data_IF_408896801789
#
_entry.id   IF_408896801789
#
_cell.length_a   1.000
_cell.length_b   1.000
_cell.length_c   1.000
_cell.angle_alpha   90.00
_cell.angle_beta   90.00
_cell.angle_gamma   90.00
#
_symmetry.space_group_name_H-M   'P 1'
#
loop_
_entity.id
_entity.type
_entity.pdbx_description
1 polymer ?
#
# COMPACT_ATOMS: atom_id res chain seq x y z
N UNK A 1 -115.27 27.78 -21.31
CA UNK A 1 -114.63 29.07 -20.00
C UNK A 1 -114.01 27.56 -19.42
N UNK A 2 -112.71 27.77 -18.44
CA UNK A 2 -111.63 27.06 -19.24
C UNK A 2 -110.91 26.41 -17.91
N UNK A 3 -109.93 25.19 -18.72
CA UNK A 3 -108.71 24.89 -17.55
C UNK A 3 -107.94 23.97 -18.49
N UNK A 4 -106.59 23.80 -18.21
CA UNK A 4 -105.34 24.22 -18.33
C UNK A 4 -104.43 24.08 -19.32
N UNK A 5 -103.32 24.58 -19.43
CA UNK A 5 -102.32 24.07 -20.19
C UNK A 5 -101.60 22.63 -19.85
N UNK A 6 -101.27 22.01 -20.37
CA UNK A 6 -100.42 20.75 -20.05
C UNK A 6 -98.54 21.52 -20.01
N UNK A 7 -98.37 21.20 -18.77
CA UNK A 7 -96.54 21.86 -18.87
C UNK A 7 -95.85 20.32 -19.06
N UNK A 8 -95.03 20.89 -19.95
CA UNK A 8 -93.73 19.61 -20.20
C UNK A 8 -92.68 20.36 -19.16
N UNK A 9 -92.39 19.24 -18.10
CA UNK A 9 -91.34 19.18 -17.19
C UNK A 9 -90.60 18.36 -18.00
N UNK A 10 -89.01 19.54 -18.38
CA UNK A 10 -87.89 18.98 -19.19
C UNK A 10 -86.52 18.01 -17.49
N UNK A 11 -86.94 16.80 -18.30
CA UNK A 11 -86.14 15.82 -17.45
C UNK A 11 -84.56 16.41 -17.19
N UNK A 12 -84.34 17.00 -16.48
CA UNK A 12 -82.84 17.35 -16.18
C UNK A 12 -82.06 15.93 -15.44
N UNK A 13 -81.33 15.32 -16.16
CA UNK A 13 -80.03 14.78 -15.94
C UNK A 13 -78.72 15.35 -15.58
N UNK A 14 -78.97 15.45 -14.21
CA UNK A 14 -77.37 15.30 -13.55
C UNK A 14 -76.55 14.15 -14.04
N UNK A 15 -75.68 14.39 -14.02
CA UNK A 15 -74.44 14.02 -14.22
C UNK A 15 -73.30 14.68 -13.41
N UNK A 16 -73.16 13.51 -12.57
CA UNK A 16 -71.41 14.44 -11.94
C UNK A 16 -70.25 13.01 -12.32
N UNK A 17 -69.54 13.70 -12.38
CA UNK A 17 -67.88 13.10 -11.94
C UNK A 17 -67.40 12.01 -12.66
N UNK A 18 -67.48 12.36 -13.92
CA UNK A 18 -66.30 11.60 -14.44
C UNK A 18 -65.28 12.11 -15.35
N UNK A 19 -65.17 13.37 -15.53
CA UNK A 19 -63.97 14.33 -15.49
C UNK A 19 -62.75 14.14 -13.94
N UNK A 20 -63.42 14.43 -13.01
CA UNK A 20 -62.43 14.60 -11.77
C UNK A 20 -61.52 13.45 -11.30
N UNK A 21 -62.38 12.40 -11.41
CA UNK A 21 -61.78 10.96 -11.07
C UNK A 21 -60.24 10.80 -11.57
N UNK A 22 -60.64 11.05 -13.30
CA UNK A 22 -59.61 10.97 -14.37
C UNK A 22 -58.43 11.52 -14.24
N UNK A 23 -58.94 13.47 -13.58
CA UNK A 23 -57.94 13.95 -13.64
C UNK A 23 -57.05 13.79 -12.01
N UNK A 24 -57.61 13.38 -11.17
CA UNK A 24 -56.85 12.95 -9.77
C UNK A 24 -55.90 11.58 -10.26
N UNK A 25 -56.75 10.68 -10.91
CA UNK A 25 -55.97 9.61 -11.37
C UNK A 25 -54.67 9.72 -12.17
N UNK A 26 -54.88 11.17 -13.19
CA UNK A 26 -53.53 11.03 -13.94
C UNK A 26 -52.70 11.96 -13.13
N UNK A 27 -52.43 12.21 -11.78
CA UNK A 27 -52.29 13.86 -11.19
C UNK A 27 -51.32 12.26 -9.68
N UNK A 28 -52.34 11.48 -9.92
CA UNK A 28 -51.51 10.20 -8.83
C UNK A 28 -50.26 9.71 -9.84
N UNK A 29 -50.51 9.06 -10.46
CA UNK A 29 -49.92 8.55 -11.79
C UNK A 29 -48.32 9.18 -12.12
N UNK A 30 -48.57 10.83 -12.12
CA UNK A 30 -47.68 11.56 -12.56
C UNK A 30 -46.68 11.84 -11.34
N UNK A 31 -47.20 11.54 -10.02
CA UNK A 31 -46.54 12.29 -9.08
C UNK A 31 -45.77 10.23 -8.70
N UNK A 32 -46.66 9.44 -8.82
CA UNK A 32 -45.66 8.08 -8.73
C UNK A 32 -45.01 8.16 -9.72
N UNK A 33 -44.47 8.53 -11.10
CA UNK A 33 -43.41 8.91 -12.14
C UNK A 33 -42.03 9.79 -11.52
N UNK A 34 -42.88 10.88 -10.70
CA UNK A 34 -41.73 12.07 -10.14
C UNK A 34 -41.13 11.05 -8.89
N UNK A 35 -41.66 10.50 -7.88
CA UNK A 35 -41.00 9.70 -6.89
C UNK A 35 -40.24 8.92 -7.83
N UNK A 36 -40.04 8.24 -8.40
CA UNK A 36 -39.99 7.34 -8.74
C UNK A 36 -38.45 7.66 -9.78
N UNK A 37 -38.49 8.85 -10.25
CA UNK A 37 -37.66 9.20 -11.03
C UNK A 37 -36.24 9.94 -10.15
N UNK A 38 -36.94 10.38 -9.36
CA UNK A 38 -36.23 10.81 -7.92
C UNK A 38 -35.50 10.00 -7.26
N UNK A 39 -36.28 8.92 -7.04
CA UNK A 39 -35.59 7.62 -6.36
C UNK A 39 -34.44 7.11 -7.04
N UNK A 40 -34.62 7.06 -8.30
CA UNK A 40 -33.42 6.41 -9.20
C UNK A 40 -32.34 7.25 -9.46
N UNK A 41 -32.93 8.58 -9.53
CA UNK A 41 -31.76 9.86 -9.36
C UNK A 41 -31.07 9.92 -8.44
N UNK A 42 -31.79 9.88 -7.11
CA UNK A 42 -30.70 9.58 -5.45
C UNK A 42 -29.84 8.45 -5.79
N UNK A 43 -30.69 7.32 -6.17
CA UNK A 43 -29.67 6.04 -6.09
C UNK A 43 -28.29 6.22 -7.20
N UNK A 44 -28.69 6.90 -7.97
CA UNK A 44 -27.46 7.17 -9.18
C UNK A 44 -26.75 8.37 -8.37
N UNK A 45 -27.03 8.85 -7.57
CA UNK A 45 -26.18 10.08 -6.48
C UNK A 45 -25.39 9.42 -6.10
N UNK A 46 -25.64 8.68 -5.49
CA UNK A 46 -25.05 7.91 -4.03
C UNK A 46 -24.27 6.50 -3.86
N UNK A 47 -23.48 6.53 -5.43
CA UNK A 47 -22.79 5.78 -6.20
C UNK A 47 -21.50 6.30 -5.66
N UNK A 48 -21.04 7.95 -5.47
CA UNK A 48 -20.24 8.61 -4.58
C UNK A 48 -19.91 8.65 -3.30
N UNK A 49 -19.67 7.49 -2.86
CA UNK A 49 -18.58 6.92 -1.64
C UNK A 49 -17.59 7.16 -2.27
N UNK A 50 -17.22 8.90 -1.58
CA UNK A 50 -15.90 9.26 -1.80
C UNK A 50 -15.43 8.98 -0.29
N UNK A 51 -14.29 7.74 0.11
CA UNK A 51 -13.91 7.22 0.83
C UNK A 51 -13.84 8.20 1.91
N UNK A 52 -14.21 8.59 3.64
CA UNK A 52 -13.74 9.46 3.89
C UNK A 52 -12.23 10.38 4.14
N UNK A 53 -11.22 9.43 4.07
CA UNK A 53 -9.58 10.00 3.89
C UNK A 53 -9.49 8.81 2.82
N UNK A 54 -8.60 10.17 2.19
CA UNK A 54 -7.56 9.31 1.07
C UNK A 54 -6.39 9.08 2.14
N UNK A 55 -6.09 7.60 1.08
CA UNK A 55 -4.89 6.42 1.93
C UNK A 55 -3.77 7.24 1.39
N UNK A 56 -3.10 7.85 0.26
CA UNK A 56 -2.62 8.64 -0.20
C UNK A 56 -1.92 9.59 1.07
N UNK A 57 -0.41 10.04 0.68
CA UNK A 57 -0.09 10.96 1.86
C UNK A 57 1.53 11.49 1.51
N UNK A 58 1.40 12.63 1.40
CA UNK A 58 3.00 13.28 1.43
C UNK A 58 3.35 13.74 2.41
N UNK A 59 4.43 13.60 2.70
CA UNK A 59 5.36 13.69 3.62
C UNK A 59 6.87 14.77 3.31
N UNK A 60 6.16 15.96 3.89
CA UNK A 60 7.41 17.05 3.63
C UNK A 60 7.91 16.98 5.49
N UNK A 61 9.69 16.99 5.01
CA UNK A 61 10.16 16.83 6.48
C UNK A 61 10.90 18.26 6.35
N UNK A 62 10.40 19.53 7.11
CA UNK A 62 10.90 20.90 7.53
C UNK A 62 12.55 21.02 7.55
N UNK A 63 13.13 21.58 6.36
CA UNK A 63 15.05 21.74 6.86
C UNK A 63 14.86 22.85 7.96
N UNK A 64 14.27 23.54 8.87
CA UNK A 64 13.97 24.27 9.52
C UNK A 64 14.16 23.91 10.83
N UNK A 65 15.22 23.31 11.51
CA UNK A 65 15.27 22.72 13.05
C UNK A 65 17.06 22.45 13.54
N UNK A 66 18.26 23.52 13.23
CA UNK A 66 18.70 22.98 13.81
C UNK A 66 19.07 23.34 15.59
N UNK A 67 18.81 21.91 15.98
CA UNK A 67 18.67 21.65 17.12
C UNK A 67 17.37 21.10 17.77
N UNK A 68 17.34 20.01 18.14
CA UNK A 68 15.99 19.48 19.02
C UNK A 68 15.44 18.44 18.10
N UNK A 69 14.98 17.14 18.38
CA UNK A 69 14.12 16.31 17.30
C UNK A 69 13.47 16.47 17.15
N UNK A 70 12.84 16.17 15.91
CA UNK A 70 12.03 16.56 14.57
C UNK A 70 11.00 16.22 15.72
N UNK A 71 10.04 16.69 15.63
CA UNK A 71 8.94 17.02 16.25
C UNK A 71 7.87 17.02 15.18
N UNK A 72 7.18 15.59 14.58
CA UNK A 72 6.04 15.40 13.92
C UNK A 72 4.89 15.34 15.16
N UNK A 73 4.83 16.35 15.84
CA UNK A 73 4.18 16.12 16.76
C UNK A 73 2.63 17.24 16.41
N UNK A 74 1.95 16.69 15.50
CA UNK A 74 0.05 17.42 15.80
C UNK A 74 0.05 16.27 17.21
N UNK A 75 0.57 17.22 18.57
CA UNK A 75 0.14 16.70 19.73
C UNK A 75 -1.10 16.52 19.76
N UNK A 76 -1.71 15.50 19.49
CA UNK A 76 -3.08 14.42 19.57
C UNK A 76 -3.82 13.81 18.52
N UNK A 77 -3.37 13.69 17.18
CA UNK A 77 -3.61 12.83 16.12
C UNK A 77 -2.67 11.61 16.78
N UNK A 78 -3.66 10.03 17.06
CA UNK A 78 -3.20 8.96 17.92
C UNK A 78 -3.35 7.84 15.92
N UNK A 79 -1.96 7.87 16.22
CA UNK A 79 -1.19 7.20 14.99
C UNK A 79 -2.09 5.81 14.71
N UNK A 80 -2.47 5.55 13.44
CA UNK A 80 -3.31 4.31 13.31
C UNK A 80 -2.58 2.75 13.78
N UNK A 81 -3.22 2.05 14.15
CA UNK A 81 -2.68 0.85 14.96
C UNK A 81 -2.86 -0.50 13.83
N UNK A 82 -1.79 -1.10 14.13
CA UNK A 82 -1.66 -2.42 12.39
C UNK A 82 -0.67 -2.91 12.97
N UNK A 83 -0.61 -4.48 12.18
CA UNK A 83 0.52 -5.23 12.81
C UNK A 83 1.52 -5.06 12.11
N UNK A 84 1.40 -4.54 10.78
CA UNK A 84 2.55 -4.25 10.13
C UNK A 84 2.19 -3.11 9.08
N UNK A 85 3.24 -2.72 8.81
CA UNK A 85 3.58 -1.16 7.38
C UNK A 85 4.51 -1.92 6.19
N UNK A 86 3.78 -2.19 4.97
CA UNK A 86 4.46 -2.78 3.99
C UNK A 86 4.89 -1.57 3.21
N UNK A 87 5.82 -1.12 3.10
CA UNK A 87 6.54 -0.05 1.96
C UNK A 87 7.12 -0.29 0.77
N UNK A 88 6.30 -0.65 -0.48
CA UNK A 88 6.75 -0.93 -1.76
C UNK A 88 7.68 0.48 -2.15
N UNK A 89 8.97 -0.26 -2.19
CA UNK A 89 9.78 0.91 -2.69
C UNK A 89 9.86 0.86 -4.17
N UNK A 90 9.16 2.08 -5.02
CA UNK A 90 9.39 2.45 -6.30
C UNK A 90 9.77 3.37 -7.09
N UNK A 91 9.56 3.52 -8.22
CA UNK A 91 10.17 4.82 -9.13
C UNK A 91 9.50 5.42 -10.34
N UNK A 92 9.55 6.20 -11.11
CA UNK A 92 9.15 6.55 -11.55
C UNK A 92 9.33 5.72 -13.17
N UNK A 93 10.32 5.21 -13.23
CA UNK A 93 10.57 3.83 -14.31
C UNK A 93 10.14 2.73 -14.01
N UNK A 94 9.38 2.63 -13.16
CA UNK A 94 8.17 1.19 -12.38
C UNK A 94 6.99 1.11 -12.55
N UNK A 95 6.22 2.15 -14.13
CA UNK A 95 4.68 2.35 -13.91
C UNK A 95 3.65 0.65 -14.10
N UNK A 96 4.93 0.08 -14.86
CA UNK A 96 4.22 -1.25 -15.67
C UNK A 96 4.97 -2.14 -14.13
N UNK A 97 5.82 -2.39 -13.28
CA UNK A 97 5.70 -3.29 -11.96
C UNK A 97 4.64 -2.66 -11.04
N UNK A 98 4.36 -1.63 -11.08
CA UNK A 98 3.13 -1.10 -10.59
C UNK A 98 1.89 -1.57 -11.30
N UNK A 99 1.65 -1.67 -12.26
CA UNK A 99 0.54 -1.89 -12.64
C UNK A 99 0.61 -3.94 -13.01
N UNK A 100 1.85 -4.37 -12.54
CA UNK A 100 1.49 -5.92 -12.44
C UNK A 100 1.07 -6.13 -11.05
N UNK A 101 2.31 -5.36 -9.87
CA UNK A 101 1.34 -5.54 -9.10
C UNK A 101 -0.19 -5.52 -8.75
N UNK A 102 -0.28 -4.22 -9.34
CA UNK A 102 -2.24 -4.40 -8.98
C UNK A 102 -2.75 -5.44 -9.27
N UNK A 103 -2.45 -6.22 -11.02
CA UNK A 103 -2.95 -6.97 -11.34
C UNK A 103 -3.14 -7.93 -10.44
N UNK A 104 -2.14 -8.42 -9.66
CA UNK A 104 -1.93 -9.48 -8.35
C UNK A 104 -2.01 -9.07 -7.41
N UNK A 105 -1.55 -9.23 -6.50
CA UNK A 105 -1.21 -9.21 -4.88
C UNK A 105 -1.05 -8.04 -4.20
N UNK A 106 -1.64 -6.81 -4.97
CA UNK A 106 -1.45 -5.51 -4.18
C UNK A 106 -2.88 -4.96 -5.25
N UNK A 107 -3.71 -4.99 -4.86
CA UNK A 107 -5.15 -4.54 -5.42
C UNK A 107 -5.14 -3.21 -5.74
N UNK A 108 -5.80 -2.84 -7.20
CA UNK A 108 -5.66 -1.26 -7.63
C UNK A 108 -6.65 -0.65 -6.92
N UNK A 109 -7.98 -1.10 -6.47
CA UNK A 109 -9.05 -0.57 -5.85
C UNK A 109 -9.58 -0.21 -4.65
N UNK A 110 -9.75 0.18 -4.30
CA UNK A 110 -9.83 0.84 -2.74
C UNK A 110 -10.53 -0.74 -1.83
N UNK A 111 -11.52 -0.91 -2.66
CA UNK A 111 -12.41 -2.04 -1.95
C UNK A 111 -11.38 -3.55 -1.58
N UNK A 112 -10.89 -4.09 -3.17
CA UNK A 112 -9.84 -4.80 -2.86
C UNK A 112 -8.55 -4.23 -1.79
N UNK A 113 -7.95 -3.40 -1.81
CA UNK A 113 -7.23 -3.16 -0.69
C UNK A 113 -7.30 -3.46 0.64
N UNK A 114 -8.29 -2.12 0.87
CA UNK A 114 -9.54 -2.97 1.93
C UNK A 114 -9.47 -3.99 2.44
N UNK A 115 -9.77 -5.07 1.97
CA UNK A 115 -9.90 -6.24 1.89
C UNK A 115 -9.08 -7.25 2.65
N UNK A 116 -7.93 -6.99 2.01
CA UNK A 116 -6.41 -7.34 2.23
C UNK A 116 -5.51 -6.52 3.14
N UNK A 117 -5.45 -5.77 3.62
CA UNK A 117 -5.04 -4.90 4.38
C UNK A 117 -5.92 -5.67 5.79
N UNK A 118 -7.53 -5.30 6.21
CA UNK A 118 -8.27 -6.05 6.95
C UNK A 118 -8.09 -7.83 7.34
N UNK A 119 -7.86 -8.98 6.50
CA UNK A 119 -7.81 -10.07 6.47
C UNK A 119 -6.46 -10.56 6.60
N UNK A 120 -5.41 -9.44 6.53
CA UNK A 120 -3.81 -9.77 7.04
C UNK A 120 -3.33 -9.36 8.01
N UNK A 121 -3.95 -8.12 8.50
CA UNK A 121 -3.41 -6.47 9.34
C UNK A 121 -2.16 -6.10 8.96
N UNK A 122 -2.24 -5.98 7.81
CA UNK A 122 -1.06 -5.20 7.22
C UNK A 122 -1.66 -4.06 6.52
N UNK A 123 -0.55 -2.86 6.08
CA UNK A 123 -0.98 -1.67 5.34
C UNK A 123 -0.13 -1.81 3.78
N UNK A 124 -0.46 -1.78 3.07
CA UNK A 124 0.41 -1.64 1.63
C UNK A 124 0.70 -0.12 1.06
N UNK A 125 1.54 0.36 0.97
CA UNK A 125 1.67 1.52 0.00
C UNK A 125 3.22 1.67 -1.08
N UNK A 126 2.92 2.13 -1.98
CA UNK A 126 3.92 2.53 -2.40
C UNK A 126 4.52 3.64 -2.37
N UNK A 127 5.94 3.30 -1.91
CA UNK A 127 7.00 4.57 -1.29
C UNK A 127 7.69 5.00 -2.66
N UNK A 128 7.83 6.61 -2.88
CA UNK A 128 8.29 7.34 -4.37
C UNK A 128 8.81 8.51 -3.57
N UNK A 129 9.63 8.87 -3.65
CA UNK A 129 10.55 10.19 -4.14
C UNK A 129 10.26 11.07 -4.90
N UNK A 130 10.62 11.92 -5.23
CA UNK A 130 10.17 13.08 -6.06
C UNK A 130 11.49 13.51 -7.24
N UNK A 131 11.15 14.02 -8.03
CA UNK A 131 12.19 14.49 -9.17
C UNK A 131 11.46 15.84 -9.76
N UNK A 132 12.77 16.26 -10.26
CA UNK A 132 12.82 17.90 -10.97
C UNK A 132 11.77 17.66 -12.39
N UNK A 133 11.78 16.80 -12.77
CA UNK A 133 11.11 16.40 -14.43
C UNK A 133 9.66 16.43 -14.09
N UNK A 134 8.97 17.83 -14.47
CA UNK A 134 7.89 17.95 -14.15
C UNK A 134 6.81 17.15 -15.10
N UNK A 135 7.10 16.75 -16.27
CA UNK A 135 6.21 16.08 -16.96
C UNK A 135 5.73 14.61 -16.29
N UNK A 136 6.87 13.79 -15.75
CA UNK A 136 6.59 12.66 -14.47
C UNK A 136 6.26 12.95 -12.98
N UNK A 137 6.24 14.07 -12.78
CA UNK A 137 5.52 14.38 -11.21
C UNK A 137 4.25 14.80 -12.10
N UNK A 138 3.27 15.32 -13.13
CA UNK A 138 2.27 15.11 -13.42
C UNK A 138 1.62 13.92 -13.63
N UNK A 139 2.51 13.05 -14.12
CA UNK A 139 1.97 11.79 -14.06
C UNK A 139 1.97 11.06 -13.28
N UNK A 140 3.10 11.15 -11.99
CA UNK A 140 2.30 10.43 -10.78
C UNK A 140 0.98 11.14 -10.16
N UNK A 141 1.14 12.59 -10.46
CA UNK A 141 -0.51 13.05 -9.80
C UNK A 141 -1.30 12.62 -10.14
N UNK A 142 -1.49 12.05 -11.61
CA UNK A 142 -3.00 11.35 -12.13
C UNK A 142 -2.52 10.29 -11.27
N UNK A 143 -1.99 8.96 -11.47
CA UNK A 143 -1.73 8.52 -11.31
C UNK A 143 -2.05 7.57 -9.01
N UNK A 144 -1.63 8.87 -8.55
CA UNK A 144 -2.21 8.97 -7.34
C UNK A 144 -3.65 9.11 -6.78
N UNK A 145 -4.35 10.05 -8.07
CA UNK A 145 -5.83 10.60 -8.16
C UNK A 145 -6.14 9.34 -8.22
N UNK A 146 -5.77 8.27 -9.13
CA UNK A 146 -6.65 7.50 -9.80
C UNK A 146 -6.57 6.41 -8.93
N UNK A 147 -5.38 5.45 -8.23
CA UNK A 147 -5.55 4.38 -7.28
C UNK A 147 -5.26 4.74 -5.69
N UNK A 148 -4.90 5.98 -5.18
CA UNK A 148 -4.58 6.36 -3.37
C UNK A 148 -4.30 5.70 -3.01
N UNK A 149 -2.79 5.21 -3.58
CA UNK A 149 -2.46 3.34 -2.91
C UNK A 149 -0.56 4.30 -2.19
N UNK A 150 -0.36 5.43 -1.77
CA UNK A 150 0.76 5.74 -2.49
C UNK A 150 1.64 6.80 -0.67
N UNK A 151 2.39 6.36 -0.64
CA UNK A 151 3.30 7.92 0.16
C UNK A 151 4.65 7.94 -0.19
N UNK A 152 4.07 9.56 -0.79
CA UNK A 152 5.27 10.65 -1.07
C UNK A 152 6.49 11.13 -0.18
N UNK A 153 7.45 11.01 -0.44
CA UNK A 153 8.38 11.17 0.13
C UNK A 153 9.12 12.38 -0.28
N UNK A 154 9.54 13.74 0.50
CA UNK A 154 10.49 14.68 0.38
C UNK A 154 11.83 13.93 0.28
N UNK A 155 11.87 13.36 -0.88
CA UNK A 155 13.49 12.71 -1.43
C UNK A 155 13.60 12.75 -2.92
N UNK A 156 14.73 13.07 -3.45
CA UNK A 156 14.97 13.00 -4.82
C UNK A 156 15.00 11.50 -5.11
N UNK A 157 14.31 11.22 -6.31
CA UNK A 157 14.80 9.73 -6.83
C UNK A 157 15.73 9.82 -7.55
N UNK A 158 16.66 8.76 -7.09
CA UNK A 158 17.43 8.53 -7.50
C UNK A 158 18.96 7.12 -6.67
N UNK A 159 18.91 5.69 -7.69
CA UNK A 159 19.56 4.88 -7.22
C UNK A 159 20.75 5.31 -6.05
N UNK A 160 21.49 5.97 -5.86
CA UNK A 160 22.54 6.46 -5.05
C UNK A 160 21.82 7.25 -3.56
N UNK A 161 20.66 7.28 -4.10
CA UNK A 161 19.56 7.71 -2.81
C UNK A 161 18.75 7.05 -1.94
N UNK A 162 18.71 5.61 -2.61
CA UNK A 162 17.98 4.61 -1.77
C UNK A 162 18.62 4.45 -0.01
N UNK A 163 19.65 4.78 0.48
CA UNK A 163 19.86 4.37 1.55
C UNK A 163 18.92 5.70 2.63
N UNK A 164 19.09 7.11 2.22
CA UNK A 164 18.11 8.15 2.41
C UNK A 164 16.56 7.95 2.18
N UNK A 165 16.33 7.34 1.14
CA UNK A 165 14.91 7.11 0.64
C UNK A 165 14.16 6.15 1.80
N UNK A 166 14.86 5.18 1.72
CA UNK A 166 14.59 4.18 2.98
C UNK A 166 14.45 4.79 4.61
N UNK A 167 15.45 5.66 4.86
CA UNK A 167 15.39 6.05 6.04
C UNK A 167 14.12 7.00 6.24
N UNK A 168 14.11 8.02 5.45
CA UNK A 168 12.58 8.66 5.47
C UNK A 168 11.39 7.76 5.16
N UNK A 169 11.64 6.96 4.73
CA UNK A 169 9.98 5.80 4.47
C UNK A 169 10.07 4.90 6.14
N UNK A 170 11.08 4.77 6.69
CA UNK A 170 10.48 4.24 8.02
C UNK A 170 10.33 5.33 8.76
N UNK A 171 10.63 6.65 9.04
CA UNK A 171 10.55 7.74 9.84
C UNK A 171 9.07 7.77 9.47
N UNK A 172 8.58 8.22 7.83
CA UNK A 172 7.18 8.23 7.58
C UNK A 172 6.45 7.53 7.77
N UNK A 173 6.65 6.25 7.75
CA UNK A 173 6.04 5.32 8.13
C UNK A 173 5.33 5.19 9.49
N UNK A 174 6.59 5.36 10.41
CA UNK A 174 6.12 5.23 12.25
C UNK A 174 5.64 6.51 12.69
N UNK A 175 5.66 8.22 11.52
CA UNK A 175 4.72 8.95 12.21
C UNK A 175 2.95 8.79 11.76
N UNK A 176 3.31 8.04 10.63
CA UNK A 176 1.57 7.57 10.14
C UNK A 176 0.93 6.48 10.81
N UNK A 177 1.84 5.30 11.16
CA UNK A 177 0.99 4.22 11.65
C UNK A 177 2.16 3.59 13.26
N UNK A 178 1.22 3.46 13.88
CA UNK A 178 1.46 2.26 15.58
C UNK A 178 1.70 1.27 14.76
N UNK A 179 3.03 0.49 14.24
CA UNK A 179 2.51 -0.81 13.51
C UNK A 179 3.60 -1.65 15.04
N UNK A 180 3.68 -3.25 14.61
CA UNK A 180 4.53 -3.57 15.51
C UNK A 180 6.18 -4.21 14.58
N UNK A 181 5.62 -4.23 13.46
CA UNK A 181 6.41 -4.13 12.14
C UNK A 181 6.55 -2.88 11.11
N UNK A 182 7.76 -2.30 10.66
CA UNK A 182 7.66 -1.81 9.29
C UNK A 182 8.34 -2.78 8.33
N UNK A 183 7.69 -2.61 7.40
CA UNK A 183 8.71 -3.70 5.68
C UNK A 183 8.75 -3.25 4.92
N UNK A 184 10.04 -3.10 4.61
CA UNK A 184 10.68 -2.55 3.51
C UNK A 184 10.79 -3.85 2.06
N UNK A 185 9.88 -3.27 1.12
CA UNK A 185 9.67 -4.26 0.11
C UNK A 185 10.28 -3.91 -1.26
N UNK A 186 10.88 -4.23 -2.29
CA UNK A 186 10.85 -3.75 -3.85
C UNK A 186 9.91 -4.03 -4.58
N UNK A 187 9.50 -3.42 -5.64
CA UNK A 187 8.54 -3.18 -6.55
C UNK A 187 9.15 -4.59 -7.72
N UNK A 188 10.13 -5.39 -7.77
CA UNK A 188 10.11 -6.06 -8.69
C UNK A 188 10.05 -7.76 -7.78
N UNK A 189 9.76 -7.75 -6.32
CA UNK A 189 9.48 -9.47 -5.93
C UNK A 189 8.12 -9.79 -6.33
N UNK A 190 7.51 -10.77 -5.72
CA UNK A 190 6.24 -11.75 -5.99
C UNK A 190 6.59 -11.58 -4.39
N UNK A 191 5.08 -11.17 -3.40
CA UNK A 191 4.95 -11.28 -2.39
C UNK A 191 3.69 -12.36 -1.92
N UNK A 192 3.50 -13.04 -0.92
CA UNK A 192 2.40 -13.69 -0.39
C UNK A 192 2.21 -12.95 1.14
N UNK A 193 0.77 -12.03 0.78
CA UNK A 193 0.67 -11.29 1.86
C UNK A 193 -0.14 -11.90 3.37
N UNK A 194 -0.76 -12.88 3.11
CA UNK A 194 -1.46 -14.05 3.85
C UNK A 194 0.22 -14.48 4.79
N UNK A 195 1.00 -15.30 3.86
CA UNK A 195 2.47 -15.72 4.60
C UNK A 195 3.21 -14.70 5.66
N UNK A 196 3.55 -13.83 4.55
CA UNK A 196 4.16 -12.06 5.43
C UNK A 196 3.13 -12.24 6.69
N UNK A 197 1.76 -11.44 6.99
CA UNK A 197 1.18 -11.81 8.24
C UNK A 197 1.28 -12.78 9.30
N UNK A 198 1.37 -14.29 8.83
CA UNK A 198 1.45 -15.25 10.01
C UNK A 198 3.16 -14.83 10.60
N UNK A 199 4.14 -14.60 9.62
CA UNK A 199 5.77 -14.48 9.79
C UNK A 199 5.75 -13.55 11.14
N UNK A 200 5.03 -11.87 10.68
CA UNK A 200 5.33 -10.83 11.60
C UNK A 200 4.47 -11.33 12.97
N UNK A 201 3.56 -11.95 12.73
CA UNK A 201 2.48 -12.49 14.42
C UNK A 201 2.93 -13.73 15.10
N UNK A 202 3.95 -13.99 14.36
CA UNK A 202 5.06 -14.68 15.55
C UNK A 202 5.50 -14.39 16.56
N UNK A 203 5.57 -15.07 17.35
CA UNK A 203 5.87 -14.22 19.12
C UNK A 203 7.30 -14.95 19.05
N UNK A 204 7.86 -13.48 19.91
CA UNK A 204 9.44 -13.02 19.59
C UNK A 204 10.18 -13.06 20.95
N UNK A 205 10.80 -13.63 21.54
CA UNK A 205 11.34 -13.54 22.96
C UNK A 205 12.39 -12.09 22.91
N UNK A 206 12.61 -11.25 21.70
CA UNK A 206 13.57 -9.90 21.72
C UNK A 206 12.30 -8.75 20.70
N UNK A 207 12.07 -7.97 21.44
CA UNK A 207 11.56 -6.71 20.97
C UNK A 207 12.24 -5.76 19.55
N UNK A 208 13.37 -6.22 19.94
CA UNK A 208 14.55 -5.48 18.53
C UNK A 208 14.57 -6.70 17.88
N UNK A 209 13.99 -7.03 16.37
CA UNK A 209 14.13 -7.75 15.83
C UNK A 209 14.10 -7.07 14.26
N UNK A 210 15.52 -7.74 13.44
CA UNK A 210 15.75 -7.71 12.08
C UNK A 210 15.85 -8.99 11.46
N UNK A 211 14.79 -8.79 10.57
CA UNK A 211 13.80 -9.56 9.80
C UNK A 211 14.19 -10.03 8.80
N UNK A 212 14.67 -10.70 8.01
CA UNK A 212 14.84 -11.43 6.39
C UNK A 212 15.31 -12.41 6.33
N UNK A 213 16.05 -12.59 4.45
CA UNK A 213 16.53 -13.24 4.25
C UNK A 213 18.40 -12.86 4.51
N UNK A 214 18.73 -13.61 5.77
CA UNK A 214 19.72 -13.12 6.24
C UNK A 214 21.22 -13.69 5.49
N UNK A 215 22.53 -13.01 4.45
CA UNK A 215 23.11 -13.12 4.08
C UNK A 215 25.02 -12.37 4.23
N UNK A 216 25.92 -13.17 3.77
CA UNK A 216 27.69 -12.21 3.73
C UNK A 216 27.69 -12.68 2.46
N UNK A 217 28.34 -11.63 2.25
CA UNK A 217 29.07 -11.97 0.00
C UNK A 217 30.59 -10.62 0.50
N UNK A 218 31.02 -10.42 -0.61
CA UNK A 218 32.14 -9.82 -0.55
C UNK A 218 31.62 -8.03 -1.41
N UNK A 219 32.45 -7.31 -0.59
CA UNK A 219 32.67 -5.94 -1.01
C UNK A 219 33.39 -5.51 -2.04
N UNK A 220 32.31 -5.50 -2.86
CA UNK A 220 32.67 -4.74 -4.57
C UNK A 220 33.52 -3.22 -4.34
N UNK A 221 34.42 -4.07 -4.87
CA UNK A 221 35.63 -2.63 -4.91
C UNK A 221 36.06 -2.21 -6.03
N UNK A 222 35.27 -2.69 -7.10
CA UNK A 222 35.80 -2.18 -8.73
C UNK A 222 34.75 -1.14 -8.94
N UNK A 223 34.69 0.29 -9.41
CA UNK A 223 33.56 1.02 -9.78
C UNK A 223 32.91 0.42 -10.77
N UNK A 224 33.39 -0.57 -11.73
CA UNK A 224 32.33 -0.72 -12.79
C UNK A 224 31.28 -1.97 -12.39
N UNK A 225 31.32 -2.43 -11.20
CA UNK A 225 30.43 -3.83 -10.61
C UNK A 225 28.80 -2.49 -10.14
N UNK A 226 27.93 -2.93 -10.02
CA UNK A 226 26.60 -2.46 -10.25
C UNK A 226 26.59 -2.34 -8.74
N UNK A 227 27.27 -2.83 -7.68
CA UNK A 227 27.24 -2.45 -6.42
C UNK A 227 28.31 -2.28 -5.69
N UNK A 228 29.15 -1.09 -6.60
CA UNK A 228 30.86 -0.80 -5.82
C UNK A 228 30.15 -0.05 -4.53
N UNK A 229 31.13 -0.11 -4.16
CA UNK A 229 31.36 0.11 -2.70
C UNK A 229 32.66 1.02 -2.42
N UNK A 230 32.42 2.62 -2.12
CA UNK A 230 33.31 3.92 -2.90
C UNK A 230 33.96 3.57 -0.75
N UNK A 231 33.52 3.24 -0.12
CA UNK A 231 33.98 3.17 1.09
C UNK A 231 33.99 1.31 1.75
N UNK A 232 34.42 1.01 1.41
CA UNK A 232 34.55 -0.61 1.11
C UNK A 232 35.93 -0.44 1.90
N UNK A 233 36.60 0.37 1.86
CA UNK A 233 37.86 0.40 3.12
C UNK A 233 37.75 0.01 4.60
N UNK A 234 36.15 0.76 5.02
CA UNK A 234 35.57 0.85 6.34
C UNK A 234 35.42 -0.61 5.98
N UNK A 235 34.77 -1.47 5.67
CA UNK A 235 33.80 -2.62 5.18
C UNK A 235 34.44 -4.15 5.32
N UNK A 236 35.80 -3.64 4.91
CA UNK A 236 37.11 -4.65 4.30
C UNK A 236 36.70 -5.53 3.64
N UNK A 237 36.63 -7.05 3.29
CA UNK A 237 36.70 -7.61 2.13
C UNK A 237 35.29 -8.30 2.25
N UNK A 238 34.27 -8.79 3.12
CA UNK A 238 33.40 -9.15 3.09
C UNK A 238 32.25 -8.38 3.85
N UNK A 239 31.43 -8.42 3.97
CA UNK A 239 30.02 -7.18 4.42
C UNK A 239 29.76 -8.34 5.46
N UNK A 240 29.57 -7.49 6.81
CA UNK A 240 28.57 -8.09 8.08
C UNK A 240 27.42 -8.72 7.84
N UNK A 241 26.78 -9.65 8.40
CA UNK A 241 25.93 -10.51 8.83
C UNK A 241 24.25 -9.44 8.47
N UNK A 242 23.69 -9.40 6.84
CA UNK A 242 22.60 -8.50 6.76
C UNK A 242 21.44 -9.18 6.01
N UNK A 243 20.11 -8.48 6.00
CA UNK A 243 19.16 -8.51 4.97
C UNK A 243 19.59 -8.55 3.31
N UNK A 244 18.79 -9.16 2.89
CA UNK A 244 18.96 -8.93 1.18
C UNK A 244 18.00 -7.77 1.19
N UNK A 245 18.62 -6.87 0.31
CA UNK A 245 17.84 -5.70 0.41
C UNK A 245 15.84 -5.79 -0.66
N UNK A 246 15.86 -6.92 -1.39
CA UNK A 246 14.30 -7.28 -1.84
C UNK A 246 13.39 -7.10 -0.92
N UNK A 247 13.66 -7.68 0.37
CA UNK A 247 12.59 -7.82 1.34
C UNK A 247 13.24 -7.81 3.21
N UNK A 248 12.82 -6.28 3.77
CA UNK A 248 13.06 -7.13 5.76
C UNK A 248 11.96 -6.40 5.90
N UNK A 249 12.06 -6.51 7.15
CA UNK A 249 11.27 -5.95 8.50
C UNK A 249 12.18 -5.88 9.40
N UNK A 250 11.73 -4.70 10.45
CA UNK A 250 12.22 -3.58 11.02
C UNK A 250 10.91 -3.90 12.21
N UNK A 251 11.37 -4.11 13.21
CA UNK A 251 10.78 -4.07 14.44
C UNK A 251 10.27 -2.37 15.08
N UNK A 252 9.14 -2.51 15.99
CA UNK A 252 8.76 -1.13 16.12
C UNK A 252 9.76 -0.24 16.90
N UNK A 253 10.68 -0.89 17.80
CA UNK A 253 11.69 -0.28 18.85
C UNK A 253 12.77 -0.25 18.22
N UNK A 254 12.94 -1.13 16.88
CA UNK A 254 14.13 -1.00 16.02
C UNK A 254 13.78 0.87 15.27
N UNK A 255 12.88 0.88 14.94
CA UNK A 255 12.31 1.84 13.86
C UNK A 255 11.95 3.24 14.59
N UNK A 256 12.03 2.87 16.12
CA UNK A 256 11.64 3.89 17.19
C UNK A 256 12.81 4.66 16.90
N UNK A 257 13.79 3.80 17.41
CA UNK A 257 15.17 4.11 17.51
C UNK A 257 15.80 4.99 16.34
N UNK A 258 15.43 3.93 15.49
CA UNK A 258 16.05 5.42 14.08
C UNK A 258 15.50 6.38 13.73
N UNK A 259 13.93 6.65 13.61
CA UNK A 259 13.68 8.13 13.81
C UNK A 259 14.22 8.96 15.15
N UNK A 260 14.05 8.61 16.01
CA UNK A 260 15.42 9.34 17.66
C UNK A 260 16.62 9.33 17.10
N UNK A 261 17.40 9.24 16.01
CA UNK A 261 18.50 9.35 15.34
C UNK A 261 18.86 10.42 15.05
N UNK A 262 19.71 11.46 15.55
CA UNK A 262 19.98 12.67 14.85
C UNK A 262 20.46 12.69 13.49
N UNK A 263 20.19 13.49 12.47
CA UNK A 263 20.71 13.31 11.50
C UNK A 263 22.50 13.36 11.29
N UNK A 264 22.83 12.45 10.12
CA UNK A 264 24.42 12.30 10.25
C UNK A 264 24.96 11.49 11.71
N UNK A 265 24.41 10.94 12.49
CA UNK A 265 25.40 10.03 13.40
C UNK A 265 25.43 8.97 13.04
N UNK A 266 24.90 8.23 12.01
CA UNK A 266 25.22 6.93 11.39
C UNK A 266 25.70 7.15 10.69
N UNK A 267 26.55 5.92 9.82
CA UNK A 267 27.09 5.86 8.60
C UNK A 267 26.63 5.65 7.46
N UNK A 268 26.16 6.25 6.06
CA UNK A 268 25.38 5.81 4.57
C UNK A 268 26.30 5.02 4.29
N UNK A 269 26.31 3.92 3.41
CA UNK A 269 26.96 3.28 2.32
C UNK A 269 26.06 3.44 1.02
N UNK A 270 27.08 3.18 -0.09
CA UNK A 270 26.34 3.35 -1.24
C UNK A 270 25.05 2.26 -1.64
N UNK A 271 25.13 1.12 -1.16
CA UNK A 271 24.22 0.20 -0.86
C UNK A 271 23.08 0.22 0.73
N UNK A 272 21.61 0.33 0.26
CA UNK A 272 20.83 0.31 1.12
C UNK A 272 20.46 -1.25 2.11
N UNK A 273 20.76 -1.57 1.58
CA UNK A 273 21.07 -3.40 2.64
C UNK A 273 21.86 -3.40 3.04
N UNK A 274 22.57 -2.84 2.91
CA UNK A 274 24.07 -2.56 3.64
C UNK A 274 24.57 -1.36 4.49
N UNK A 275 23.47 -0.38 4.16
CA UNK A 275 23.34 0.83 5.16
C UNK A 275 22.59 0.04 6.04
N UNK A 276 21.33 -0.49 5.72
CA UNK A 276 20.17 -0.84 7.22
C UNK A 276 21.46 -1.85 7.97
N UNK A 277 21.69 -2.81 7.33
CA UNK A 277 22.24 -3.74 8.01
C UNK A 277 23.39 -3.59 9.19
N UNK A 278 24.34 -2.75 8.37
CA UNK A 278 25.36 -1.63 9.67
C UNK A 278 24.87 -0.68 10.78
N UNK A 279 23.59 -0.35 10.81
CA UNK A 279 23.02 -0.13 11.75
C UNK A 279 22.73 -1.51 12.67
N UNK A 280 22.05 -2.28 11.92
CA UNK A 280 21.32 -2.76 12.76
C UNK A 280 22.63 -3.64 13.51
N UNK A 281 23.35 -4.08 13.36
CA UNK A 281 24.61 -4.22 13.93
C UNK A 281 25.43 -3.30 15.23
N UNK A 282 25.13 -1.74 14.81
CA UNK A 282 26.06 -0.51 16.00
C UNK A 282 24.87 -0.63 17.21
N UNK A 283 23.13 -0.85 16.74
CA UNK A 283 21.79 -1.08 17.69
C UNK A 283 22.01 -2.32 18.74
N UNK A 284 22.68 -3.19 18.36
CA UNK A 284 22.71 -4.50 19.08
C UNK A 284 21.45 -5.41 18.49
N UNK A 285 21.03 -5.15 17.57
CA UNK A 285 19.49 -5.67 17.25
C UNK A 285 19.86 -7.00 16.75
N UNK A 286 18.97 -7.97 17.09
CA UNK A 286 18.64 -9.57 16.81
C UNK A 286 18.82 -9.75 15.54
N UNK A 287 18.87 -10.57 15.01
CA UNK A 287 19.15 -11.04 13.93
C UNK A 287 18.20 -12.28 13.31
N UNK A 288 16.97 -12.35 12.71
CA UNK A 288 16.15 -13.41 12.04
C UNK A 288 16.42 -13.51 10.81
N UNK A 289 17.06 -14.51 10.75
CA UNK A 289 17.12 -15.49 9.40
C UNK A 289 16.10 -16.05 8.97
N UNK A 290 15.32 -15.89 7.46
CA UNK A 290 14.16 -16.93 7.41
C UNK A 290 14.40 -16.89 5.36
N UNK A 291 14.53 -18.21 5.60
CA UNK A 291 14.86 -18.05 3.72
C UNK A 291 13.70 -17.93 2.84
N UNK A 292 12.59 -18.42 3.26
CA UNK A 292 11.05 -18.03 3.06
C UNK A 292 10.22 -16.62 2.40
N UNK A 293 11.55 -15.82 2.69
CA UNK A 293 11.79 -14.30 2.16
C UNK A 293 12.46 -14.44 0.69
N UNK A 294 13.64 -15.32 0.43
CA UNK A 294 14.10 -15.25 -1.02
C UNK A 294 14.01 -16.19 -1.94
N UNK A 295 12.92 -17.16 -1.95
CA UNK A 295 12.92 -18.06 -2.59
C UNK A 295 12.90 -17.85 -4.14
N UNK A 296 13.28 -18.89 -4.89
CA UNK A 296 13.91 -18.22 -6.41
C UNK A 296 12.22 -18.93 -6.97
N UNK A 297 11.50 -20.06 -6.53
CA UNK A 297 10.01 -20.15 -7.31
C UNK A 297 9.10 -20.32 -5.93
N UNK A 298 7.97 -20.72 -5.88
CA UNK A 298 7.05 -20.57 -4.97
C UNK A 298 6.74 -22.47 -4.86
N UNK A 299 6.94 -22.34 -3.45
CA UNK A 299 6.71 -23.29 -2.39
C UNK A 299 5.65 -23.30 -1.55
N UNK A 300 5.51 -24.19 -0.75
CA UNK A 300 4.01 -24.10 0.02
C UNK A 300 4.43 -22.98 0.91
N UNK A 301 5.62 -23.12 1.56
CA UNK A 301 6.36 -22.03 2.51
C UNK A 301 6.88 -20.58 1.92
N UNK A 302 7.07 -20.51 0.66
CA UNK A 302 7.77 -19.17 0.28
C UNK A 302 6.72 -17.99 0.49
N UNK A 303 7.67 -17.23 0.91
CA UNK A 303 6.83 -15.65 1.70
C UNK A 303 7.00 -14.75 0.41
N UNK A 304 8.02 -14.54 -0.21
CA UNK A 304 8.44 -13.24 -1.02
C UNK A 304 9.55 -14.61 -1.91
N UNK A 305 9.19 -14.18 -3.21
CA UNK A 305 9.82 -14.94 -4.68
C UNK A 305 10.56 -13.69 -5.63
N UNK A 306 11.58 -14.17 -5.24
CA UNK A 306 12.44 -13.22 -6.47
C UNK A 306 14.18 -13.96 -6.78
N UNK A 307 14.71 -13.33 -7.50
CA UNK A 307 15.90 -14.12 -8.45
C UNK A 307 17.37 -13.04 -8.07
N UNK A 308 18.45 -14.12 -6.94
CA UNK A 308 19.70 -13.76 -7.63
C UNK A 308 20.45 -14.98 -7.32
N UNK A 309 21.59 -15.13 -7.83
CA UNK A 309 22.31 -13.81 -8.77
C UNK A 309 22.09 -13.27 -10.05
N UNK A 310 20.89 -14.36 -10.85
CA UNK A 310 20.39 -14.20 -12.15
C UNK A 310 19.58 -12.79 -12.45
N UNK A 311 18.89 -12.01 -11.28
CA UNK A 311 18.59 -10.66 -11.15
C UNK A 311 18.72 -10.34 -10.53
N UNK A 312 18.28 -9.04 -10.03
CA UNK A 312 18.47 -8.06 -8.37
C UNK A 312 16.86 -8.03 -7.76
N UNK A 313 16.18 -9.15 -8.29
CA UNK A 313 14.66 -9.01 -8.13
C UNK A 313 14.01 -10.22 -8.62
N UNK A 314 12.74 -10.03 -9.38
CA UNK A 314 12.41 -10.89 -10.71
C UNK A 314 12.95 -10.53 -12.39
N UNK A 315 13.54 -11.24 -12.72
CA UNK A 315 13.58 -11.31 -14.07
C UNK A 315 12.32 -11.01 -14.51
N UNK A 316 12.19 -9.49 -15.65
CA UNK A 316 11.39 -9.16 -16.22
C UNK A 316 9.78 -9.07 -15.67
N UNK A 317 9.95 -8.63 -14.18
CA UNK A 317 8.93 -8.47 -13.30
C UNK A 317 7.43 -8.31 -13.71
N UNK A 318 7.47 -7.46 -14.42
CA UNK A 318 5.82 -7.21 -15.09
C UNK A 318 5.25 -8.53 -15.36
N UNK A 319 5.89 -9.09 -16.23
CA UNK A 319 5.31 -10.51 -16.67
C UNK A 319 5.54 -11.28 -15.77
N UNK A 320 6.24 -11.55 -15.03
CA UNK A 320 6.50 -12.80 -14.02
C UNK A 320 6.08 -12.77 -12.69
N UNK A 321 5.78 -11.54 -12.60
CA UNK A 321 4.04 -11.65 -11.16
C UNK A 321 3.25 -12.24 -11.73
N UNK A 322 2.55 -11.72 -12.77
CA UNK A 322 1.61 -12.33 -13.78
C UNK A 322 1.53 -13.98 -13.78
N UNK A 323 3.17 -14.08 -14.06
CA UNK A 323 2.67 -15.83 -14.36
C UNK A 323 3.13 -16.43 -12.88
N UNK A 324 3.73 -15.80 -12.04
CA UNK A 324 3.79 -16.38 -10.68
C UNK A 324 2.11 -16.16 -9.72
N UNK A 325 1.37 -15.53 -10.07
CA UNK A 325 -0.25 -15.07 -9.58
C UNK A 325 -0.83 -16.09 -10.07
N UNK A 326 -0.71 -16.82 -11.53
CA UNK A 326 -1.69 -17.73 -12.28
C UNK A 326 -1.29 -19.27 -11.77
N UNK A 327 -0.26 -19.39 -10.64
CA UNK A 327 0.31 -20.87 -10.56
C UNK A 327 -0.22 -20.92 -9.07
N UNK A 328 -1.46 -22.06 -8.39
CA UNK A 328 -2.25 -22.51 -7.36
C UNK A 328 -1.03 -22.39 -6.49
N UNK A 329 -0.05 -22.86 -6.63
CA UNK A 329 1.51 -22.65 -5.46
C UNK A 329 1.35 -21.71 -5.05
N UNK A 330 1.16 -20.88 -5.46
CA UNK A 330 1.53 -18.96 -5.15
C UNK A 330 0.48 -18.46 -4.75
N UNK A 331 -0.66 -18.58 -5.60
CA UNK A 331 -1.94 -17.45 -5.20
C UNK A 331 -2.92 -18.53 -4.10
N UNK A 332 -3.02 -19.48 -3.87
CA UNK A 332 -4.37 -19.73 -3.64
C UNK A 332 -4.40 -21.26 -2.42
N UNK A 333 -2.53 -21.34 -2.33
CA UNK A 333 -2.03 -22.24 -1.24
C UNK A 333 -2.70 -21.56 -0.12
N UNK A 334 -3.03 -23.26 0.73
CA UNK A 334 -3.31 -23.23 1.89
C UNK A 334 -2.32 -22.53 2.83
N UNK A 335 -2.45 -21.90 3.54
CA UNK A 335 -1.84 -21.32 5.07
C UNK A 335 -1.41 -22.01 6.34
N UNK A 336 -1.99 -23.29 6.15
CA UNK A 336 -1.73 -24.72 7.19
C UNK A 336 -1.01 -25.62 6.50
N UNK A 337 0.06 -26.22 7.75
CA UNK A 337 0.95 -27.17 6.71
C UNK A 337 0.32 -28.23 6.27
N UNK A 338 0.55 -29.00 5.51
CA UNK A 338 -0.29 -30.18 5.39
C UNK A 338 -0.12 -31.20 6.44
N UNK A 339 -1.20 -31.92 6.86
CA UNK A 339 -0.90 -32.92 7.80
C UNK A 339 -0.26 -34.57 7.27
N UNK A 340 0.63 -34.08 6.23
CA UNK A 340 1.60 -35.43 5.04
C UNK A 340 2.76 -35.12 6.04
N UNK A 341 3.47 -34.40 6.54
CA UNK A 341 4.83 -34.49 6.80
C UNK A 341 5.41 -34.58 8.09
N UNK A 342 4.57 -35.09 9.30
CA UNK A 342 4.51 -36.17 10.55
C UNK A 342 5.13 -37.45 10.41
#
# INVERSE_FOLDING_TARGET
MPSSPKAFYARQSFSPRRSTAQIICFLVVLLGFIIGFVAISRRSLDYKCKYDKPLSVSVTWDKSSNGGGGSVTDEGQKRHKVMGFVGIQTGFGSVGRRTALRQTWFPSDHQGLQRLEESTGLVFRFVIGRTSDKTKMTALKEEVAKYDDFVLLDVEEEYSKLPYKTLAFFKAAYALYDSDFYVKADDDIYLRPDRLSLLLAKERPHSQTYLGCMKKGPVFTDPKLKWYEPLSNLLGKEYFLHAYGPIYALSRDVVASLVALRNDSFRMFSNEDVTIGSWMLAMNVNHENNQNLCEAECSSSSIAVWDIPKCSGLCDPEKKMVELHGKDICSKSSTLPSDDDD
#
